data_IF_817650910156
#
_entry.id   IF_817650910156
#
_cell.length_a   1.000
_cell.length_b   1.000
_cell.length_c   1.000
_cell.angle_alpha   90.00
_cell.angle_beta   90.00
_cell.angle_gamma   90.00
#
_symmetry.space_group_name_H-M   'P 1'
#
loop_
_entity.id
_entity.type
_entity.pdbx_description
1 polymer ?
#
# COMPACT_ATOMS: atom_id res chain seq x y z
N UNK A 1 -5.61 -9.64 -13.64
CA UNK A 1 -3.85 -9.57 -13.70
C UNK A 1 -3.64 -8.28 -14.22
N UNK A 2 -2.51 -7.33 -13.24
CA UNK A 2 -1.96 -6.23 -13.62
C UNK A 2 -0.68 -6.71 -14.67
N UNK A 3 -0.11 -5.97 -15.65
CA UNK A 3 0.93 -6.43 -15.72
C UNK A 3 1.92 -5.90 -15.28
N UNK A 4 2.08 -4.97 -14.43
CA UNK A 4 3.27 -4.60 -12.85
C UNK A 4 2.35 -3.79 -12.14
N UNK A 5 3.15 -4.22 -11.08
CA UNK A 5 2.51 -3.65 -9.50
C UNK A 5 3.95 -2.77 -9.27
N UNK A 6 3.87 -1.78 -8.66
CA UNK A 6 5.20 -1.04 -7.74
C UNK A 6 4.94 -0.77 -6.13
N UNK A 7 6.06 -1.18 -5.77
CA UNK A 7 5.53 -1.25 -4.14
C UNK A 7 6.71 -0.25 -3.53
N UNK A 8 6.35 0.79 -3.42
CA UNK A 8 6.85 2.07 -2.17
C UNK A 8 6.52 1.35 -1.01
N UNK A 9 8.07 0.89 -0.17
CA UNK A 9 8.70 0.30 1.35
C UNK A 9 8.71 -1.14 0.87
N UNK A 10 9.45 -1.80 1.53
CA UNK A 10 9.90 -3.17 1.25
C UNK A 10 10.45 -3.57 2.71
N UNK A 11 9.66 -2.92 4.12
CA UNK A 11 9.50 -3.55 4.97
C UNK A 11 8.99 -5.38 5.39
N UNK A 12 8.44 -5.43 6.39
CA UNK A 12 7.68 -6.93 7.24
C UNK A 12 6.37 -6.78 5.84
N UNK A 13 5.79 -5.53 6.24
CA UNK A 13 4.48 -5.58 5.28
C UNK A 13 4.66 -5.70 3.90
N UNK A 14 5.69 -4.42 3.07
CA UNK A 14 6.13 -4.36 1.64
C UNK A 14 6.57 -6.10 1.33
N UNK A 15 7.38 -6.36 1.76
CA UNK A 15 7.83 -8.25 1.66
C UNK A 15 6.36 -8.94 1.46
N UNK A 16 5.91 -9.15 2.55
CA UNK A 16 4.71 -9.89 2.74
C UNK A 16 3.41 -9.84 1.79
N UNK A 17 3.49 -8.59 0.84
CA UNK A 17 2.46 -8.02 -0.18
C UNK A 17 2.94 -8.75 -1.22
N UNK A 18 4.57 -8.49 -1.75
CA UNK A 18 5.18 -9.06 -2.79
C UNK A 18 4.95 -10.45 -2.72
N UNK A 19 5.03 -11.28 -1.55
CA UNK A 19 5.24 -12.97 -1.55
C UNK A 19 3.60 -13.17 -2.08
N UNK A 20 2.38 -12.43 -1.32
CA UNK A 20 1.20 -12.69 -1.73
C UNK A 20 1.10 -12.32 -3.06
N UNK A 21 1.31 -11.04 -3.79
CA UNK A 21 1.10 -10.86 -4.89
C UNK A 21 1.55 -12.18 -5.83
N UNK A 22 2.92 -12.35 -5.75
CA UNK A 22 3.36 -13.38 -6.65
C UNK A 22 2.64 -14.78 -6.83
N UNK A 23 2.71 -15.40 -5.36
CA UNK A 23 2.07 -16.30 -5.07
C UNK A 23 0.51 -16.44 -5.39
N UNK A 24 -0.47 -15.27 -5.24
CA UNK A 24 -1.34 -15.49 -5.87
C UNK A 24 -1.89 -14.77 -7.95
N UNK A 25 -0.10 -14.40 -8.34
CA UNK A 25 -0.32 -14.36 -9.61
C UNK A 25 -0.74 -13.31 -10.09
N UNK A 26 -1.19 -12.59 -9.58
CA UNK A 26 -2.08 -11.06 -9.64
C UNK A 26 -1.33 -10.04 -10.04
N UNK A 27 0.19 -9.80 -10.60
CA UNK A 27 1.27 -9.27 -11.39
C UNK A 27 2.17 -9.97 -12.55
N UNK A 28 2.10 -9.88 -13.63
CA UNK A 28 3.66 -10.57 -14.40
C UNK A 28 4.66 -10.11 -13.53
N UNK A 29 4.85 -8.75 -13.30
CA UNK A 29 5.94 -7.76 -12.75
C UNK A 29 5.61 -7.35 -11.47
N UNK A 30 6.51 -7.48 -10.90
CA UNK A 30 6.63 -6.74 -9.33
C UNK A 30 7.96 -5.91 -9.36
N UNK A 31 7.71 -4.55 -8.93
CA UNK A 31 8.80 -3.62 -8.84
C UNK A 31 8.48 -3.14 -7.66
N UNK A 32 9.66 -2.18 -7.32
CA UNK A 32 9.46 -1.35 -6.08
C UNK A 32 10.85 -0.78 -5.60
N UNK A 33 10.54 0.32 -4.96
CA UNK A 33 11.60 0.85 -4.06
C UNK A 33 11.34 1.11 -2.88
N UNK A 34 12.67 1.04 -2.03
CA UNK A 34 12.82 0.81 -0.78
C UNK A 34 13.99 2.42 -0.55
N UNK A 35 14.28 2.83 0.70
CA UNK A 35 14.97 3.80 1.13
C UNK A 35 16.61 2.90 1.30
N UNK A 36 16.11 1.78 1.97
CA UNK A 36 17.48 0.82 2.11
C UNK A 36 17.99 -0.09 1.28
N UNK A 37 18.56 0.07 0.21
CA UNK A 37 19.30 -0.86 -0.65
C UNK A 37 19.39 -2.04 -0.44
N UNK A 38 19.61 -2.98 1.19
CA UNK A 38 19.51 -3.99 1.22
C UNK A 38 18.50 -4.63 1.55
N UNK A 39 17.41 -4.06 2.05
CA UNK A 39 16.24 -4.67 1.57
C UNK A 39 15.47 -4.85 -0.09
N UNK A 40 15.72 -4.24 -0.70
CA UNK A 40 15.87 -4.31 -2.13
C UNK A 40 16.31 -5.20 -3.14
N UNK A 41 17.77 -5.90 -2.58
CA UNK A 41 19.13 -6.82 -2.68
C UNK A 41 18.17 -8.04 -1.99
N UNK A 42 17.95 -8.24 -1.22
CA UNK A 42 17.19 -9.58 -0.29
C UNK A 42 16.02 -9.27 -1.15
N UNK A 43 15.20 -8.40 -1.00
CA UNK A 43 13.83 -8.85 -1.69
C UNK A 43 13.72 -9.49 -3.48
N UNK A 44 14.88 -8.68 -4.08
CA UNK A 44 15.48 -9.28 -5.50
C UNK A 44 15.98 -10.73 -5.18
N UNK A 45 16.65 -11.08 -4.84
CA UNK A 45 17.37 -12.46 -4.95
C UNK A 45 16.98 -13.59 -3.56
N UNK A 46 15.71 -13.07 -2.79
CA UNK A 46 14.41 -14.20 -3.15
C UNK A 46 13.33 -14.24 -4.02
N UNK A 47 13.67 -13.61 -5.69
CA UNK A 47 12.77 -13.22 -6.26
C UNK A 47 11.13 -13.01 -5.89
N UNK A 48 11.13 -11.68 -4.47
CA UNK A 48 9.83 -11.65 -4.26
C UNK A 48 9.87 -10.29 -5.29
N UNK A 49 10.48 -9.82 -5.87
CA UNK A 49 10.15 -8.39 -6.97
C UNK A 49 11.31 -8.81 -7.88
N UNK A 50 11.15 -8.22 -9.22
CA UNK A 50 11.41 -8.53 -10.65
C UNK A 50 12.53 -7.46 -10.19
N UNK A 51 12.63 -6.45 -10.13
CA UNK A 51 13.41 -5.55 -10.43
C UNK A 51 12.99 -4.21 -9.15
N UNK A 52 13.92 -3.54 -9.00
CA UNK A 52 13.69 -2.23 -8.34
C UNK A 52 14.87 -0.60 -8.69
N UNK A 53 13.57 0.28 -8.77
CA UNK A 53 14.22 1.38 -8.92
C UNK A 53 14.83 2.05 -7.65
N UNK A 54 16.02 3.10 -8.21
CA UNK A 54 17.50 3.86 -7.24
C UNK A 54 16.30 5.38 -6.71
N UNK A 55 16.66 5.69 -8.33
CA UNK A 55 15.92 7.33 -8.20
C UNK A 55 15.81 7.81 -9.79
N UNK A 56 15.72 6.75 -10.51
CA UNK A 56 15.24 6.99 -11.91
C UNK A 56 13.77 6.98 -11.75
N UNK A 57 13.10 5.98 -11.23
CA UNK A 57 11.57 5.64 -11.23
C UNK A 57 11.10 5.22 -12.42
N UNK A 58 12.18 4.48 -13.47
CA UNK A 58 11.63 3.80 -14.20
C UNK A 58 10.58 2.97 -14.47
N UNK A 59 10.66 1.76 -13.24
CA UNK A 59 9.52 1.07 -13.43
C UNK A 59 8.45 1.68 -12.55
N UNK A 60 8.68 2.54 -12.38
CA UNK A 60 7.33 3.25 -11.47
C UNK A 60 6.51 3.93 -13.05
N UNK A 61 7.07 4.40 -13.88
CA UNK A 61 6.76 4.59 -14.84
C UNK A 61 5.60 4.22 -15.72
N UNK A 62 6.37 2.87 -15.66
CA UNK A 62 5.28 1.45 -15.83
C UNK A 62 4.35 0.82 -15.48
N UNK A 63 4.09 1.23 -14.28
CA UNK A 63 3.54 0.69 -13.53
C UNK A 63 2.07 0.97 -13.41
N UNK A 64 0.72 -0.12 -13.56
CA UNK A 64 -0.57 -0.37 -13.56
C UNK A 64 -1.17 0.32 -11.89
N UNK A 65 -0.44 -0.60 -11.04
CA UNK A 65 -1.05 -0.41 -9.91
C UNK A 65 0.13 0.04 -8.96
N UNK A 66 -0.09 1.02 -7.99
CA UNK A 66 1.03 1.26 -7.26
C UNK A 66 0.52 1.40 -5.73
N UNK A 67 1.27 0.82 -4.61
CA UNK A 67 1.06 0.60 -3.65
C UNK A 67 2.01 0.99 -2.46
N UNK A 68 1.74 2.17 -1.81
CA UNK A 68 2.40 2.44 -0.46
C UNK A 68 2.56 2.25 1.12
N UNK A 69 3.76 0.82 1.23
CA UNK A 69 4.06 0.42 2.49
C UNK A 69 4.81 0.84 3.11
N UNK A 70 4.90 2.60 2.91
CA UNK A 70 6.11 3.36 3.66
C UNK A 70 5.40 4.00 4.85
N UNK A 71 6.43 4.42 6.18
CA UNK A 71 6.00 5.22 7.39
C UNK A 71 5.39 6.28 6.50
N UNK A 72 4.42 7.19 7.16
CA UNK A 72 3.48 8.12 6.88
C UNK A 72 4.58 9.33 7.00
N UNK A 73 5.43 9.72 7.56
CA UNK A 73 6.58 10.51 7.39
C UNK A 73 6.85 10.31 5.96
N UNK A 74 6.91 9.19 5.13
CA UNK A 74 7.48 9.49 3.87
C UNK A 74 6.73 10.15 2.94
N UNK A 75 4.97 9.66 3.13
CA UNK A 75 3.76 9.90 2.14
C UNK A 75 3.92 11.38 1.41
N UNK A 76 4.28 12.35 2.17
CA UNK A 76 4.76 13.77 1.24
C UNK A 76 5.82 13.84 -0.12
N UNK A 77 6.82 12.92 0.68
CA UNK A 77 7.74 12.88 -0.62
C UNK A 77 7.61 11.62 -1.80
N UNK A 78 6.73 10.32 -1.23
CA UNK A 78 6.31 9.66 -1.95
C UNK A 78 5.30 9.89 -3.46
N UNK A 79 4.14 10.84 -2.62
CA UNK A 79 2.90 11.39 -3.88
C UNK A 79 3.83 12.33 -4.46
N UNK A 80 4.84 13.10 -4.05
CA UNK A 80 5.51 14.08 -5.37
C UNK A 80 6.37 12.97 -6.46
N UNK A 81 6.91 12.17 -5.64
CA UNK A 81 7.40 11.17 -6.89
C UNK A 81 6.81 10.78 -7.72
N UNK A 82 5.21 10.22 -7.02
CA UNK A 82 4.31 9.41 -8.10
C UNK A 82 3.78 10.40 -9.08
N UNK A 83 3.61 11.96 -8.45
CA UNK A 83 2.83 12.79 -9.08
C UNK A 83 3.95 12.94 -10.39
N UNK A 84 5.04 13.19 -10.32
CA UNK A 84 6.37 13.43 -11.45
C UNK A 84 6.52 11.86 -12.60
N UNK A 85 6.13 10.85 -12.01
CA UNK A 85 6.68 9.19 -12.75
C UNK A 85 5.61 8.48 -13.06
N UNK A 86 4.05 8.90 -12.04
CA UNK A 86 3.18 7.57 -12.55
C UNK A 86 2.79 7.88 -14.27
N UNK A 87 2.75 6.61 -14.19
CA UNK A 87 1.50 6.67 -15.86
C UNK A 87 0.42 6.65 -15.68
N UNK A 88 -0.31 7.73 -16.60
CA UNK A 88 -1.64 7.96 -17.14
C UNK A 88 -2.72 6.64 -17.26
N UNK A 89 -3.75 6.41 -15.45
CA UNK A 89 -4.30 5.37 -15.49
C UNK A 89 -4.08 4.81 -13.76
N UNK A 90 -2.89 5.29 -13.76
CA UNK A 90 -2.00 3.63 -12.70
C UNK A 90 -2.95 4.06 -11.59
N UNK A 91 -3.08 2.87 -10.96
CA UNK A 91 -4.56 2.93 -9.67
C UNK A 91 -3.46 3.23 -8.10
N UNK A 92 -3.32 4.03 -7.46
CA UNK A 92 -2.82 4.22 -6.13
C UNK A 92 -3.63 3.75 -5.09
N UNK A 93 -2.63 2.74 -4.33
CA UNK A 93 -3.43 2.56 -3.33
C UNK A 93 -2.15 2.75 -1.56
N UNK A 94 -2.52 2.59 -0.15
CA UNK A 94 -2.06 2.29 0.54
C UNK A 94 -2.28 1.23 1.77
N UNK A 95 -1.25 1.20 2.57
CA UNK A 95 -2.07 0.16 3.78
C UNK A 95 -1.49 0.91 5.40
N UNK A 96 -1.20 2.24 5.00
CA UNK A 96 -1.57 3.32 6.32
C UNK A 96 -2.41 3.22 7.47
N UNK A 97 -2.01 3.08 8.69
CA UNK A 97 -3.28 2.67 10.07
C UNK A 97 -3.93 4.24 10.13
N UNK A 98 -3.52 5.18 9.60
CA UNK A 98 -4.48 6.29 9.30
C UNK A 98 -4.83 6.45 7.92
N UNK A 99 -5.91 7.35 7.66
CA UNK A 99 -6.24 7.70 6.63
C UNK A 99 -6.41 9.24 6.73
N UNK A 100 -7.32 10.05 7.20
CA UNK A 100 -7.55 11.48 7.19
C UNK A 100 -6.11 12.14 7.00
N UNK A 101 -5.19 12.02 7.39
CA UNK A 101 -3.80 12.72 6.97
C UNK A 101 -3.03 12.44 6.07
N UNK A 102 -3.23 11.11 5.62
CA UNK A 102 -2.89 10.52 4.33
C UNK A 102 -3.70 11.50 3.17
N UNK A 103 -5.31 11.26 3.31
CA UNK A 103 -5.56 11.99 2.38
C UNK A 103 -5.39 13.85 2.39
N UNK A 104 -5.57 14.20 3.33
CA UNK A 104 -5.05 15.43 3.59
C UNK A 104 -3.60 15.99 2.98
N UNK A 105 -2.99 15.27 2.95
CA UNK A 105 -1.54 15.17 2.19
C UNK A 105 -1.44 15.14 0.40
N UNK A 106 -2.34 13.87 0.34
CA UNK A 106 -2.33 13.67 -1.06
C UNK A 106 -3.17 14.68 -1.94
N UNK A 107 -4.15 15.29 -1.54
CA UNK A 107 -5.10 16.47 -2.22
C UNK A 107 -4.38 17.89 -2.68
N UNK A 108 -2.89 18.17 -1.58
CA UNK A 108 -1.95 19.11 -1.55
C UNK A 108 -1.06 18.75 -3.00
N UNK A 109 -0.86 17.16 -3.04
CA UNK A 109 -0.15 17.38 -4.62
C UNK A 109 -0.42 16.17 -5.35
N UNK A 110 -1.64 15.50 -5.77
CA UNK A 110 -1.95 14.88 -6.93
C UNK A 110 -3.30 15.19 -6.40
N UNK A 111 -3.56 16.02 -7.64
CA UNK A 111 -4.55 16.95 -8.35
C UNK A 111 -5.91 16.06 -8.55
N UNK A 112 -6.04 14.71 -9.71
CA UNK A 112 -6.29 13.76 -9.83
C UNK A 112 -6.91 12.57 -8.98
N UNK A 113 -6.66 12.67 -8.16
CA UNK A 113 -6.20 11.92 -6.47
C UNK A 113 -7.90 11.18 -6.41
N UNK A 114 -8.80 12.05 -7.02
CA UNK A 114 -10.36 11.22 -6.66
C UNK A 114 -10.42 9.58 -8.13
N UNK A 115 -9.91 10.33 -9.14
CA UNK A 115 -9.43 9.10 -10.61
C UNK A 115 -8.70 7.77 -9.95
N UNK A 116 -7.52 8.35 -9.20
CA UNK A 116 -6.21 7.74 -9.15
C UNK A 116 -6.45 6.92 -7.82
N UNK A 117 -6.73 7.67 -6.68
CA UNK A 117 -6.55 7.00 -5.17
C UNK A 117 -7.63 6.62 -4.73
N UNK A 118 -7.41 5.20 -3.69
CA UNK A 118 -8.10 4.83 -2.87
C UNK A 118 -7.07 4.47 -1.33
N UNK A 119 -7.47 4.67 -0.19
CA UNK A 119 -6.56 4.25 0.99
C UNK A 119 -7.52 3.33 1.16
N UNK A 120 -6.18 2.37 2.00
CA UNK A 120 -6.63 0.72 2.52
C UNK A 120 -5.92 0.72 3.69
N UNK A 121 -6.58 -0.14 4.85
CA UNK A 121 -5.75 -0.55 5.65
C UNK A 121 -6.19 -1.85 6.17
N UNK A 122 -5.15 -3.02 5.67
CA UNK A 122 -5.29 -3.99 5.93
C UNK A 122 -5.20 -4.17 7.54
N UNK A 123 -6.11 -5.11 8.30
CA UNK A 123 -6.10 -5.45 9.86
C UNK A 123 -5.35 -6.35 9.71
N UNK A 124 -3.76 -6.28 9.84
CA UNK A 124 -3.13 -7.88 10.18
C UNK A 124 -1.91 -6.74 10.60
N UNK A 125 -0.67 -7.48 10.67
CA UNK A 125 0.65 -7.12 10.40
C UNK A 125 1.22 -7.63 12.07
N UNK A 126 2.90 -7.19 11.97
CA UNK A 126 3.40 -7.82 13.53
C UNK A 126 4.54 -6.50 13.84
N UNK A 127 4.71 -6.66 14.79
CA UNK A 127 5.61 -5.07 15.26
C UNK A 127 7.37 -5.79 14.65
N UNK A 128 7.21 -6.61 14.09
CA UNK A 128 8.96 -6.31 13.05
C UNK A 128 8.34 -5.87 12.01
N UNK A 129 10.08 -4.71 11.69
CA UNK A 129 9.54 -3.94 10.31
C UNK A 129 10.81 -4.61 9.67
N UNK A 130 11.53 -5.30 9.80
CA UNK A 130 12.63 -5.86 8.28
C UNK A 130 11.54 -6.54 7.34
N UNK A 131 12.45 -6.50 6.06
CA UNK A 131 11.92 -7.65 4.99
C UNK A 131 12.18 -9.06 5.27
N UNK A 132 13.27 -8.82 6.19
CA UNK A 132 13.48 -10.29 6.13
C UNK A 132 12.41 -11.31 7.41
N UNK A 133 11.56 -10.51 7.96
CA UNK A 133 10.18 -11.25 8.67
C UNK A 133 9.12 -10.84 7.81
N UNK A 134 9.09 -11.10 6.44
CA UNK A 134 7.48 -11.31 5.19
C UNK A 134 7.43 -12.64 5.79
N UNK A 135 5.90 -12.23 5.16
CA UNK A 135 5.14 -13.50 5.97
C UNK A 135 4.67 -13.65 4.65
N UNK A 136 4.39 -15.52 3.90
CA UNK A 136 3.71 -15.61 3.06
C UNK A 136 2.10 -15.47 3.08
N UNK A 137 1.17 -14.97 3.12
CA UNK A 137 -0.07 -15.53 3.60
C UNK A 137 -0.74 -14.44 4.52
N UNK A 138 0.30 -13.69 4.79
CA UNK A 138 -0.36 -12.73 6.45
C UNK A 138 -1.47 -12.10 5.89
N UNK A 139 -2.08 -11.83 4.57
CA UNK A 139 -3.33 -10.97 4.09
C UNK A 139 -4.55 -12.10 3.98
N UNK A 140 -4.02 -13.47 4.04
CA UNK A 140 -5.41 -14.69 3.39
C UNK A 140 -6.44 -14.29 4.91
N UNK A 141 -7.78 -14.08 4.96
CA UNK A 141 -8.64 -13.83 5.16
C UNK A 141 -8.77 -12.62 6.32
N UNK A 142 -7.36 -11.94 6.01
CA UNK A 142 -7.23 -10.48 6.87
C UNK A 142 -8.94 -9.62 6.09
N UNK A 143 -9.38 -8.83 7.32
CA UNK A 143 -10.16 -7.60 6.92
C UNK A 143 -9.26 -6.38 6.58
N UNK A 144 -9.55 -5.86 5.32
CA UNK A 144 -9.16 -4.57 4.61
C UNK A 144 -10.45 -3.81 4.98
N UNK A 145 -10.17 -2.60 5.14
CA UNK A 145 -10.69 -1.48 5.42
C UNK A 145 -10.49 -0.17 4.11
N UNK A 146 -11.38 -0.41 2.93
CA UNK A 146 -10.77 0.76 1.63
C UNK A 146 -11.77 1.99 2.24
N UNK A 147 -11.02 2.89 1.95
CA UNK A 147 -11.37 4.13 2.46
C UNK A 147 -11.66 5.28 1.32
N UNK A 148 -12.56 5.16 0.32
CA UNK A 148 -13.07 6.05 -0.60
C UNK A 148 -13.45 7.51 -0.04
N UNK A 149 -13.56 8.44 -0.57
CA UNK A 149 -14.05 10.12 -0.42
C UNK A 149 -15.01 9.66 -1.23
N UNK A 150 -15.45 10.99 -0.73
CA UNK A 150 -17.54 11.07 -1.23
C UNK A 150 -17.18 10.98 -3.15
N UNK A 151 -15.84 11.74 -3.70
CA UNK A 151 -16.01 12.22 -4.88
C UNK A 151 -15.33 10.80 -5.76
N UNK A 152 -14.57 10.08 -5.01
CA UNK A 152 -13.88 8.64 -5.93
C UNK A 152 -14.67 8.06 -6.47
N UNK A 153 -14.33 7.53 -7.99
CA UNK A 153 -14.95 6.97 -9.07
C UNK A 153 -15.13 5.50 -8.63
N UNK A 154 -16.66 5.37 -8.70
CA UNK A 154 -17.23 4.11 -8.33
C UNK A 154 -15.98 2.58 -9.09
N UNK A 155 -15.79 3.41 -10.71
CA UNK A 155 -15.43 2.24 -11.48
C UNK A 155 -13.20 1.82 -10.42
N UNK A 156 -13.20 2.38 -10.26
CA UNK A 156 -11.83 2.77 -9.17
C UNK A 156 -11.78 1.99 -7.84
N UNK A 157 -13.47 2.11 -6.68
CA UNK A 157 -13.68 1.57 -5.85
C UNK A 157 -13.89 -0.05 -6.17
N UNK A 158 -14.18 -0.45 -6.97
CA UNK A 158 -14.48 -1.92 -7.77
C UNK A 158 -12.79 -2.28 -8.01
N UNK A 159 -12.06 -1.90 -8.68
CA UNK A 159 -10.42 -2.03 -8.84
C UNK A 159 -9.78 -2.42 -7.80
N UNK A 160 -9.73 -1.76 -6.94
CA UNK A 160 -9.09 -1.88 -5.36
C UNK A 160 -10.02 -3.25 -4.63
N UNK A 161 -11.19 -3.19 -4.67
CA UNK A 161 -11.37 -4.19 -4.08
C UNK A 161 -11.58 -5.44 -4.46
N UNK A 162 -11.58 -5.37 -5.84
CA UNK A 162 -11.36 -6.58 -6.35
C UNK A 162 -9.97 -6.99 -6.19
N UNK A 163 -8.69 -6.57 -5.93
CA UNK A 163 -7.28 -6.35 -5.76
C UNK A 163 -7.20 -7.29 -4.43
N UNK A 164 -7.72 -6.26 -3.30
CA UNK A 164 -7.47 -7.18 -2.00
C UNK A 164 -8.82 -8.58 -2.09
N UNK A 165 -9.68 -8.31 -2.63
CA UNK A 165 -10.58 -10.13 -3.08
C UNK A 165 -9.55 -10.81 -3.08
N UNK A 166 -8.82 -11.01 -4.20
CA UNK A 166 -7.75 -11.67 -5.05
C UNK A 166 -7.09 -12.02 -4.04
N UNK A 167 -6.52 -10.96 -2.97
CA UNK A 167 -5.70 -11.17 -1.99
C UNK A 167 -6.40 -12.52 -1.28
N UNK A 168 -7.39 -12.95 -1.44
CA UNK A 168 -8.46 -13.64 -0.41
C UNK A 168 -8.41 -12.95 1.07
N UNK A 169 -8.75 -11.49 0.98
CA UNK A 169 -9.39 -10.50 2.10
C UNK A 169 -10.59 -10.42 2.16
N UNK A 170 -11.05 -10.11 3.30
CA UNK A 170 -12.74 -9.49 3.52
C UNK A 170 -12.25 -7.70 3.70
N UNK A 171 -13.34 -7.57 2.39
CA UNK A 171 -12.99 -5.83 2.24
C UNK A 171 -14.46 -5.22 2.65
N UNK A 172 -14.04 -4.19 3.49
CA UNK A 172 -15.25 -3.50 4.02
C UNK A 172 -14.68 -2.07 3.58
N UNK A 173 -16.07 -0.99 2.93
CA UNK A 173 -15.74 0.05 2.90
C UNK A 173 -16.50 0.70 4.06
N UNK A 174 -15.88 1.82 4.52
CA UNK A 174 -15.82 3.02 5.48
C UNK A 174 -14.85 4.56 4.99
N UNK A 175 -15.49 5.28 5.83
CA UNK A 175 -15.38 6.73 5.22
C UNK A 175 -13.60 6.88 5.83
N UNK A 176 -12.74 8.03 5.51
CA UNK A 176 -11.73 8.01 6.04
C UNK A 176 -12.08 8.65 7.41
N UNK A 177 -13.11 9.51 8.06
CA UNK A 177 -13.07 10.40 9.16
C UNK A 177 -13.72 9.36 9.80
N UNK A 178 -14.42 7.98 9.57
CA UNK A 178 -14.93 7.06 10.55
C UNK A 178 -14.18 5.72 10.73
N UNK A 179 -13.72 5.76 9.53
CA UNK A 179 -12.04 5.11 9.85
C UNK A 179 -11.08 5.56 10.83
N UNK A 180 -10.54 6.93 11.36
CA UNK A 180 -9.77 6.86 12.05
C UNK A 180 -10.43 7.43 13.48
N UNK A 181 -11.59 7.63 13.49
CA UNK A 181 -12.50 7.11 14.95
C UNK A 181 -12.53 6.21 15.36
N UNK A 182 -13.30 5.11 14.56
CA UNK A 182 -13.13 4.16 15.04
C UNK A 182 -11.81 2.86 15.76
N UNK A 183 -11.10 3.72 14.67
CA UNK A 183 -9.19 2.76 15.08
C UNK A 183 -8.58 3.82 16.30
N UNK A 184 -8.86 4.56 16.44
CA UNK A 184 -8.50 5.01 17.52
C UNK A 184 -8.50 4.83 18.60
N UNK A 185 -10.09 4.36 19.13
CA UNK A 185 -10.32 3.40 20.56
C UNK A 185 -10.58 2.40 20.21
N UNK A 186 -10.55 1.66 19.12
CA UNK A 186 -10.52 0.11 19.30
C UNK A 186 -8.93 -0.54 19.34
N UNK A 187 -8.27 0.17 18.36
CA UNK A 187 -6.89 -0.28 18.10
C UNK A 187 -5.45 0.88 19.19
N UNK A 188 -5.94 2.16 18.28
CA UNK A 188 -4.92 2.98 18.83
C UNK A 188 -4.22 3.26 20.02
N UNK A 189 -5.76 3.32 20.91
CA UNK A 189 -5.69 3.66 22.67
C UNK A 189 -5.42 2.31 23.15
N UNK A 190 -5.64 1.71 23.09
CA UNK A 190 -5.21 0.08 23.38
C UNK A 190 -3.31 0.01 23.23
N UNK A 191 -3.22 0.20 22.38
CA UNK A 191 -1.91 -0.06 21.70
C UNK A 191 -1.04 0.89 22.86
N UNK A 192 -1.70 2.48 22.99
CA UNK A 192 -0.81 3.22 23.73
C UNK A 192 -0.41 3.36 25.05
N UNK A 193 -1.98 2.58 25.46
CA UNK A 193 -2.19 2.19 26.99
C UNK A 193 -1.35 0.97 27.28
N UNK A 194 -1.06 -0.32 26.48
CA UNK A 194 -0.15 -1.46 26.39
C UNK A 194 1.43 -1.07 26.58
N UNK A 195 1.86 0.11 25.91
CA UNK A 195 3.41 0.91 25.84
C UNK A 195 3.78 1.43 27.33
N UNK A 196 2.75 2.25 27.57
CA UNK A 196 2.70 2.78 29.28
C UNK A 196 2.56 2.10 30.33
N UNK A 197 1.80 0.84 30.38
CA UNK A 197 2.35 -0.40 31.74
C UNK A 197 3.44 -0.70 31.68
#
# INVERSE_FOLDING_TARGET
MYNSIYIFGLGMMGGSLASSIKSKKLAKKIYAYDKNINSLKYAKDKKLIHAYDNKDFKYLSESDFIIICAPMNAYKNIFSIIKKYKKSGAIITDIGSTKQNIINILKLVITDHEECFIGSHPLTGKETSMVMSYEKNLFDKAVVLITPIETTKKTLVSKVSKFWKAMKCKVTKISPELHDLVLSETSHLPHLVSFAL
#
